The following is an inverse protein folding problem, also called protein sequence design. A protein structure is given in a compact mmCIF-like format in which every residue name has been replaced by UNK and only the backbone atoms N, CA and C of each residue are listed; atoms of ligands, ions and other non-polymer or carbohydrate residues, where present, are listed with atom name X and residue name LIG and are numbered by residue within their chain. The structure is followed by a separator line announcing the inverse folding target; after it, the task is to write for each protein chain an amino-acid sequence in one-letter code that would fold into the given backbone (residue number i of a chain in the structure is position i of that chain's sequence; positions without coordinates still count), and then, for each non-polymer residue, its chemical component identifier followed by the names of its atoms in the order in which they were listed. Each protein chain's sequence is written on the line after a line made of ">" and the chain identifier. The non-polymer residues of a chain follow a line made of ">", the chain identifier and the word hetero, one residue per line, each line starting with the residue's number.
data_IF_036449060076
#
_entry.id   IF_036449060076
#
_cell.length_a   1.000
_cell.length_b   1.000
_cell.length_c   1.000
_cell.angle_alpha   90.00
_cell.angle_beta   90.00
_cell.angle_gamma   90.00
#
_symmetry.space_group_name_H-M   'P 1'
#
loop_
_entity.id
_entity.type
_entity.pdbx_description
1 polymer ?
#
# COMPACT_ATOMS: atom_id res chain seq x y z
N UNK A 1 47.00 16.41 -16.67
CA UNK A 1 45.55 17.24 -15.34
C UNK A 1 44.84 17.05 -16.48
N UNK A 2 44.14 16.82 -17.30
CA UNK A 2 42.93 16.88 -18.02
C UNK A 2 41.88 15.55 -17.69
N UNK A 3 42.89 14.56 -18.03
CA UNK A 3 42.56 13.11 -17.47
C UNK A 3 41.71 13.11 -15.99
N UNK A 4 42.14 13.60 -15.55
CA UNK A 4 42.00 13.45 -13.77
C UNK A 4 40.72 14.07 -13.85
N UNK A 5 40.59 15.34 -14.19
CA UNK A 5 39.43 16.33 -14.01
C UNK A 5 38.35 15.80 -14.65
N UNK A 6 38.76 14.87 -16.15
CA UNK A 6 37.80 13.96 -16.63
C UNK A 6 37.21 12.65 -15.94
N UNK A 7 38.25 12.19 -15.07
CA UNK A 7 38.03 11.23 -14.03
C UNK A 7 37.21 11.65 -12.73
N UNK A 8 37.40 12.35 -12.11
CA UNK A 8 36.71 13.12 -11.36
C UNK A 8 35.63 13.37 -11.49
N UNK A 9 34.84 14.11 -12.51
CA UNK A 9 33.92 14.76 -13.27
C UNK A 9 32.94 13.38 -13.26
N UNK A 10 33.67 12.26 -14.53
CA UNK A 10 32.56 11.20 -14.85
C UNK A 10 32.05 10.13 -13.40
N UNK A 11 32.83 10.38 -12.43
CA UNK A 11 32.65 9.46 -11.18
C UNK A 11 31.93 10.07 -10.25
N UNK A 12 31.61 11.07 -10.41
CA UNK A 12 30.56 12.35 -9.47
C UNK A 12 29.40 12.05 -10.23
N UNK A 13 29.33 12.89 -11.75
CA UNK A 13 28.31 12.24 -11.98
C UNK A 13 27.68 10.82 -11.81
N UNK A 14 28.29 10.02 -12.55
CA UNK A 14 27.65 8.44 -12.35
C UNK A 14 27.49 8.41 -10.96
N UNK A 15 27.60 8.92 -9.60
CA UNK A 15 27.53 8.47 -8.27
C UNK A 15 25.94 9.27 -8.17
N UNK A 16 25.99 10.68 -8.84
CA UNK A 16 24.95 11.12 -8.51
C UNK A 16 23.68 10.56 -9.74
N UNK A 17 23.88 10.08 -10.69
CA UNK A 17 22.61 9.51 -11.26
C UNK A 17 22.24 8.13 -10.30
N UNK A 18 23.44 7.58 -9.99
CA UNK A 18 22.69 6.52 -9.56
C UNK A 18 22.15 6.71 -7.81
N UNK A 19 22.38 7.17 -7.12
CA UNK A 19 21.47 7.88 -6.02
C UNK A 19 20.07 8.48 -6.59
N UNK A 20 19.86 9.48 -7.69
CA UNK A 20 18.17 9.23 -8.17
C UNK A 20 17.90 7.91 -8.60
N UNK A 21 18.54 7.24 -9.42
CA UNK A 21 17.46 5.67 -10.02
C UNK A 21 17.33 5.01 -8.60
N UNK A 22 18.72 5.09 -7.17
CA UNK A 22 17.69 4.81 -5.96
C UNK A 22 16.37 5.38 -5.41
N UNK A 23 16.72 6.50 -5.62
CA UNK A 23 15.10 7.64 -5.17
C UNK A 23 13.99 6.56 -5.76
N UNK A 24 14.14 7.12 -6.98
CA UNK A 24 13.08 7.03 -8.00
C UNK A 24 12.62 5.57 -7.95
N UNK A 25 13.33 4.39 -7.91
CA UNK A 25 13.04 3.13 -7.56
C UNK A 25 12.62 2.76 -6.10
N UNK A 26 12.80 3.42 -5.24
CA UNK A 26 12.03 3.58 -4.06
C UNK A 26 10.52 4.12 -3.85
N UNK A 27 10.66 5.64 -4.71
CA UNK A 27 9.22 5.90 -5.08
C UNK A 27 8.44 5.18 -6.24
N UNK A 28 8.70 4.65 -6.97
CA UNK A 28 7.86 3.40 -7.66
C UNK A 28 7.54 2.32 -6.86
N UNK A 29 8.05 2.16 -6.09
CA UNK A 29 7.35 0.70 -4.76
C UNK A 29 6.64 1.47 -3.78
N UNK A 30 6.73 2.32 -3.73
CA UNK A 30 5.96 3.02 -2.24
C UNK A 30 4.48 3.03 -3.10
N UNK A 31 4.59 3.94 -4.19
CA UNK A 31 3.47 4.83 -5.55
C UNK A 31 2.85 3.50 -5.80
N UNK A 32 3.26 1.54 -6.00
CA UNK A 32 3.14 0.83 -6.49
C UNK A 32 2.12 0.08 -4.97
N UNK A 33 2.57 0.04 -3.98
CA UNK A 33 2.07 -0.27 -2.70
C UNK A 33 0.53 0.80 -2.77
N UNK A 34 1.07 2.16 -2.54
CA UNK A 34 -0.36 2.79 -2.35
C UNK A 34 -1.24 2.58 -3.66
N UNK A 35 -1.31 2.63 -4.82
CA UNK A 35 -2.03 1.70 -5.91
C UNK A 35 -2.72 1.03 -5.33
N UNK A 36 -2.14 -0.28 -4.70
CA UNK A 36 -2.65 -1.75 -4.28
C UNK A 36 -3.48 -1.18 -3.05
N UNK A 37 -3.08 -0.45 -2.08
CA UNK A 37 -4.29 -0.31 -1.29
C UNK A 37 -5.43 0.52 -1.68
N UNK A 38 -5.74 1.20 -2.71
CA UNK A 38 -6.50 1.79 -3.31
C UNK A 38 -7.58 1.00 -4.06
N UNK A 39 -6.61 -0.15 -4.75
CA UNK A 39 -7.36 -1.43 -5.15
C UNK A 39 -8.07 -1.90 -4.32
N UNK A 40 -7.90 -1.91 -3.58
CA UNK A 40 -8.46 -2.54 -1.94
C UNK A 40 -9.60 -1.92 -1.74
N UNK A 41 -9.73 -0.81 -1.21
CA UNK A 41 -10.47 0.37 -0.60
C UNK A 41 -11.52 -0.24 -2.10
N UNK A 42 -10.94 0.14 -3.30
CA UNK A 42 -12.13 0.11 -4.05
C UNK A 42 -12.83 -1.10 -4.17
N UNK A 43 -11.94 -2.43 -3.64
CA UNK A 43 -12.77 -3.59 -4.02
C UNK A 43 -13.81 -3.98 -2.51
N UNK A 44 -13.24 -3.08 -1.58
CA UNK A 44 -14.01 -3.15 -0.61
C UNK A 44 -15.84 -2.24 -1.00
N UNK A 45 -15.10 -1.04 -1.55
CA UNK A 45 -16.89 -1.00 -1.97
C UNK A 45 -17.52 -1.25 -2.85
N UNK A 46 -17.27 -2.41 -3.76
CA UNK A 46 -17.69 -3.04 -4.22
C UNK A 46 -18.52 -4.04 -4.22
N UNK A 47 -17.71 -4.43 -3.00
CA UNK A 47 -18.50 -5.70 -2.47
C UNK A 47 -19.46 -5.00 -1.78
N UNK A 48 -19.94 -3.89 -1.53
CA UNK A 48 -21.06 -3.10 -1.08
C UNK A 48 -22.27 -3.96 -0.22
N UNK A 49 -21.19 -4.35 1.15
CA UNK A 49 -22.01 -4.95 1.97
C UNK A 49 -22.91 -4.27 2.66
N UNK A 50 -23.68 -4.92 3.09
CA UNK A 50 -24.55 -4.11 4.48
C UNK A 50 -24.07 -4.08 5.39
N UNK A 51 -24.42 -3.45 6.55
CA UNK A 51 -23.49 -3.04 8.09
C UNK A 51 -23.48 -4.31 8.79
N UNK A 52 -24.56 -5.13 8.86
CA UNK A 52 -25.34 -6.17 9.19
C UNK A 52 -23.61 -7.62 9.29
N UNK A 53 -23.68 -7.56 7.61
CA UNK A 53 -22.35 -8.64 7.21
C UNK A 53 -21.45 -8.24 7.43
N UNK A 54 -20.97 -7.25 7.65
CA UNK A 54 -19.69 -6.33 7.97
C UNK A 54 -19.77 -7.04 9.27
N UNK A 55 -20.48 -6.28 10.48
CA UNK A 55 -20.75 -6.27 11.52
C UNK A 55 -20.12 -8.13 12.18
N UNK A 56 -20.99 -8.92 11.22
CA UNK A 56 -20.38 -10.67 11.27
C UNK A 56 -19.00 -10.59 11.12
N UNK A 57 -18.82 -10.40 9.63
CA UNK A 57 -17.43 -10.60 9.70
C UNK A 57 -16.43 -10.08 10.00
N UNK A 58 -16.41 -9.08 10.74
CA UNK A 58 -15.59 -7.96 10.55
C UNK A 58 -14.90 -8.72 12.72
N UNK A 59 -16.25 -9.25 13.08
CA UNK A 59 -16.30 -10.52 14.60
C UNK A 59 -15.50 -11.56 14.70
N UNK A 60 -15.84 -12.30 13.65
CA UNK A 60 -15.08 -13.57 12.73
C UNK A 60 -14.22 -13.81 12.44
N UNK A 61 -13.52 -12.28 12.25
CA UNK A 61 -12.20 -12.82 11.51
C UNK A 61 -11.25 -11.69 11.74
N UNK A 62 -11.49 -10.98 12.92
CA UNK A 62 -10.22 -9.84 13.75
C UNK A 62 -10.21 -9.06 12.54
N UNK A 63 -12.06 -8.69 11.82
CA UNK A 63 -11.74 -6.93 10.76
C UNK A 63 -11.40 -7.56 10.14
N UNK A 64 -10.90 -8.58 9.75
CA UNK A 64 -10.42 -8.86 7.87
C UNK A 64 -11.83 -9.05 7.03
N UNK A 65 -11.75 -8.05 6.28
CA UNK A 65 -12.86 -8.49 5.39
C UNK A 65 -12.30 -8.85 4.09
N UNK A 66 -11.34 -8.22 3.74
CA UNK A 66 -11.08 -9.10 2.40
C UNK A 66 -9.16 -9.50 2.90
N UNK A 67 -9.48 -11.08 2.42
CA UNK A 67 -8.08 -11.02 2.85
C UNK A 67 -6.73 -11.14 1.96
N UNK A 68 -5.36 -11.39 2.47
CA UNK A 68 -4.31 -10.85 1.14
C UNK A 68 -4.44 -11.37 -0.03
N UNK A 69 -4.74 -10.39 -1.11
CA UNK A 69 -5.28 -10.41 -2.47
C UNK A 69 -4.09 -10.28 -3.04
N UNK A 70 -3.80 -10.52 -3.82
CA UNK A 70 -2.77 -10.44 -5.10
C UNK A 70 -2.96 -9.97 -6.29
N UNK A 71 -2.65 -8.96 -6.51
CA UNK A 71 -2.99 -8.01 -8.02
C UNK A 71 -2.19 -8.37 -8.99
N UNK A 72 -0.79 -9.19 -8.41
CA UNK A 72 0.25 -9.03 -9.42
C UNK A 72 1.53 -10.23 -8.74
N UNK A 73 2.13 -11.08 -9.43
CA UNK A 73 3.78 -11.16 -8.82
C UNK A 73 4.32 -10.09 -7.50
N UNK A 74 4.15 -8.76 -7.71
CA UNK A 74 5.11 -8.13 -7.07
C UNK A 74 3.69 -7.10 -5.89
N UNK A 75 2.86 -6.94 -5.86
CA UNK A 75 1.64 -6.03 -5.49
C UNK A 75 -0.06 -7.18 -5.05
N UNK A 76 0.31 -6.74 -3.71
CA UNK A 76 -0.86 -7.56 -2.69
C UNK A 76 -1.22 -6.32 -2.15
N UNK A 77 -2.86 -6.84 -1.47
CA UNK A 77 -3.37 -6.10 -0.70
C UNK A 77 -3.92 -6.53 0.28
N UNK A 78 -4.65 -6.44 1.61
CA UNK A 78 -5.37 -6.61 2.56
C UNK A 78 -6.41 -5.62 3.39
N UNK A 79 -7.12 -6.03 3.32
CA UNK A 79 -8.35 -4.98 3.80
C UNK A 79 -8.95 -5.48 5.46
N UNK A 80 -8.45 -4.47 6.10
CA UNK A 80 -9.48 -4.90 7.59
C UNK A 80 -10.37 -3.41 8.07
N UNK A 81 -10.97 -3.99 8.79
CA UNK A 81 -12.65 -2.84 9.04
C UNK A 81 -12.58 -3.24 10.91
N UNK A 82 -11.83 -1.66 10.87
CA UNK A 82 -12.16 -1.05 12.57
C UNK A 82 -13.48 -0.66 12.96
N UNK A 83 -14.37 -1.34 13.51
CA UNK A 83 -15.83 -1.14 13.83
C UNK A 83 -15.64 0.18 15.60
N UNK A 84 -14.73 -0.05 15.94
CA UNK A 84 -14.54 0.05 17.20
C UNK A 84 -14.66 2.05 17.74
N UNK A 85 -14.09 2.27 16.30
CA UNK A 85 -13.68 4.17 16.55
C UNK A 85 -14.54 4.88 16.22
N UNK A 86 -15.06 5.88 17.53
CA UNK A 86 -15.10 7.29 17.48
C UNK A 86 -16.76 7.97 16.96
N UNK A 87 -17.41 7.04 16.26
CA UNK A 87 -18.95 7.16 16.64
C UNK A 87 -19.76 6.34 16.49
N UNK A 88 -20.70 6.01 16.89
CA UNK A 88 -22.21 4.61 16.84
C UNK A 88 -22.40 4.47 15.28
N UNK A 89 -22.40 5.69 14.27
CA UNK A 89 -22.49 5.40 12.78
C UNK A 89 -21.65 5.84 11.93
N UNK A 90 -20.26 5.24 12.24
CA UNK A 90 -19.19 5.37 11.67
C UNK A 90 -18.01 3.99 11.20
N UNK A 91 -17.62 3.58 10.65
CA UNK A 91 -16.67 2.45 11.09
C UNK A 91 -15.37 2.99 9.77
N UNK A 92 -14.33 2.50 9.70
CA UNK A 92 -12.60 2.67 9.80
C UNK A 92 -12.28 1.59 8.79
N UNK A 93 -12.65 1.76 7.24
CA UNK A 93 -11.75 0.90 6.59
C UNK A 93 -10.15 1.40 6.38
N UNK A 94 -9.48 0.45 6.85
CA UNK A 94 -7.94 -0.18 6.61
C UNK A 94 -7.75 -0.57 5.69
N UNK A 95 -7.22 -0.13 4.50
CA UNK A 95 -6.59 -1.35 3.53
C UNK A 95 -4.97 -0.71 3.48
N UNK A 96 -4.58 -1.92 3.33
CA UNK A 96 -2.68 -2.06 3.31
C UNK A 96 -1.94 -2.70 2.37
N UNK A 97 -1.43 -1.63 1.39
CA UNK A 97 -0.87 -2.36 -0.17
C UNK A 97 0.40 -2.88 0.76
N UNK A 98 0.80 -3.93 -0.72
CA UNK A 98 1.82 -4.13 -0.09
C UNK A 98 2.80 -4.01 -2.40
N UNK A 99 4.60 -4.10 -1.62
CA UNK A 99 5.25 -4.32 -2.79
C UNK A 99 6.06 -5.02 -2.41
N UNK A 100 6.58 -6.69 -3.15
CA UNK A 100 7.17 -7.59 -2.50
C UNK A 100 8.11 -7.86 -3.59
N UNK A 101 9.35 -8.07 -3.37
CA UNK A 101 10.93 -8.99 -4.52
C UNK A 101 10.53 -9.95 -3.62
N UNK A 102 10.39 -11.03 -4.23
CA UNK A 102 10.08 -12.39 -3.60
C UNK A 102 9.10 -12.95 -2.48
N UNK A 103 9.19 -13.55 -1.41
CA UNK A 103 8.93 -13.65 -0.27
C UNK A 103 8.74 -12.18 0.51
N UNK A 104 9.72 -11.07 0.18
CA UNK A 104 9.69 -10.08 1.08
C UNK A 104 9.29 -8.52 0.60
N UNK A 105 8.57 -8.31 1.84
CA UNK A 105 7.91 -6.79 1.80
C UNK A 105 8.98 -6.09 1.53
N UNK A 106 9.15 -5.36 0.74
CA UNK A 106 9.77 -4.20 0.74
C UNK A 106 9.63 -2.88 0.88
N UNK A 107 8.16 -2.39 0.44
CA UNK A 107 7.40 -1.48 0.56
C UNK A 107 5.97 -1.63 1.20
N UNK A 108 5.24 -0.87 1.54
CA UNK A 108 4.18 -1.02 2.25
C UNK A 108 3.06 0.34 2.30
N UNK A 109 1.96 0.37 2.17
CA UNK A 109 1.20 1.60 2.23
C UNK A 109 -0.52 1.26 2.64
N UNK A 110 -0.05 1.67 4.09
CA UNK A 110 -1.76 2.04 4.57
C UNK A 110 -2.41 3.15 4.37
N UNK A 111 -3.92 3.14 3.57
CA UNK A 111 -4.76 3.83 3.27
C UNK A 111 -6.05 3.82 4.04
N UNK A 112 -6.49 4.70 4.30
CA UNK A 112 -8.10 4.33 5.18
C UNK A 112 -8.73 5.68 4.96
N UNK A 113 -9.77 5.17 4.90
CA UNK A 113 -11.26 5.16 4.74
C UNK A 113 -12.35 5.36 5.58
N UNK A 114 -13.33 6.23 5.99
CA UNK A 114 -14.24 6.63 6.77
C UNK A 114 -15.63 6.73 6.25
N UNK A 115 -16.21 5.20 6.47
CA UNK A 115 -17.76 5.50 6.16
C UNK A 115 -18.69 5.57 6.99
N UNK A 116 -19.82 5.63 6.37
CA UNK A 116 -21.29 6.00 7.38
C UNK A 116 -21.51 4.71 7.61
N UNK A 117 -22.48 4.37 8.53
CA UNK A 117 -23.47 3.13 8.52
C UNK A 117 -24.82 3.52 7.21
N UNK A 118 -24.59 2.70 6.59
CA UNK A 118 -25.84 2.38 5.68
C UNK A 118 -26.93 1.34 6.01
#
# INVERSE_FOLDING_TARGET
>A
MSAMILAISASMLWSSANLDMLIAGNIRRVTQAKIAANSGINHFIALNLDYSSLRRQATLHDGVIIPMTRLSSKTSYLVKVDMTCCAPERYIVKSVGYYRKGEKIIASHPVRATFLLK
#
